data_IF_468993064411
#
_entry.id   IF_468993064411
#
_cell.length_a   1.000
_cell.length_b   1.000
_cell.length_c   1.000
_cell.angle_alpha   90.00
_cell.angle_beta   90.00
_cell.angle_gamma   90.00
#
_symmetry.space_group_name_H-M   'P 1'
#
loop_
_entity.id
_entity.type
_entity.pdbx_description
1 polymer ?
#
# COMPACT_ATOMS: atom_id res chain seq x y z
N UNK A 1 26.66 -7.71 -9.32
CA UNK A 1 26.16 -7.95 -10.55
C UNK A 1 24.91 -8.51 -10.53
N UNK A 2 24.55 -9.29 -9.74
CA UNK A 2 23.45 -10.83 -10.25
C UNK A 2 22.27 -10.10 -9.78
N UNK A 3 21.92 -8.91 -9.34
CA UNK A 3 20.39 -8.57 -8.74
C UNK A 3 19.92 -7.98 -9.93
N UNK A 4 20.38 -7.16 -10.88
CA UNK A 4 20.00 -6.57 -11.96
C UNK A 4 19.05 -7.62 -12.90
N UNK A 5 19.30 -8.80 -13.02
CA UNK A 5 19.59 -9.76 -14.08
C UNK A 5 18.34 -10.94 -13.30
N UNK A 6 18.28 -11.12 -11.67
CA UNK A 6 17.20 -11.53 -11.54
C UNK A 6 15.76 -10.98 -11.35
N UNK A 7 16.08 -9.54 -11.20
CA UNK A 7 14.97 -8.87 -11.30
C UNK A 7 13.66 -8.75 -12.57
N UNK A 8 15.24 -8.91 -13.69
CA UNK A 8 14.26 -8.81 -15.05
C UNK A 8 13.65 -10.06 -14.99
N UNK A 9 14.27 -11.22 -14.57
CA UNK A 9 13.55 -12.68 -14.48
C UNK A 9 12.65 -13.07 -14.32
N UNK A 10 12.29 -12.49 -12.58
CA UNK A 10 11.12 -12.37 -11.74
C UNK A 10 10.03 -11.49 -12.67
N UNK A 11 10.23 -10.44 -13.15
CA UNK A 11 9.58 -9.35 -14.30
C UNK A 11 9.07 -9.88 -14.78
N UNK A 12 9.66 -11.00 -16.05
CA UNK A 12 9.11 -11.20 -17.28
C UNK A 12 8.41 -12.47 -16.73
N UNK A 13 8.40 -13.32 -15.71
CA UNK A 13 8.25 -14.54 -14.94
C UNK A 13 6.58 -14.00 -14.48
N UNK A 14 6.25 -12.82 -14.01
CA UNK A 14 5.03 -12.01 -13.50
C UNK A 14 4.00 -11.48 -14.61
N UNK A 15 4.79 -11.01 -15.44
CA UNK A 15 4.06 -10.52 -17.04
C UNK A 15 2.40 -11.32 -16.75
N UNK A 16 3.07 -13.05 -17.45
CA UNK A 16 1.45 -13.23 -17.55
C UNK A 16 0.65 -13.19 -16.41
N UNK A 17 0.90 -13.13 -15.35
CA UNK A 17 0.00 -12.72 -14.09
C UNK A 17 -0.91 -11.76 -14.44
N UNK A 18 -0.24 -10.27 -14.13
CA UNK A 18 -0.52 -9.13 -14.77
C UNK A 18 -1.29 -9.48 -15.87
N UNK A 19 -1.13 -9.81 -17.04
CA UNK A 19 -2.07 -9.80 -18.71
C UNK A 19 -3.01 -10.55 -18.21
N UNK A 20 -3.43 -12.04 -17.48
CA UNK A 20 -4.38 -12.67 -17.36
C UNK A 20 -4.96 -11.85 -16.29
N UNK A 21 -4.80 -11.02 -14.95
CA UNK A 21 -5.50 -10.04 -14.01
C UNK A 21 -6.16 -8.66 -14.59
N UNK A 22 -5.09 -8.41 -15.61
CA UNK A 22 -6.01 -6.98 -16.39
C UNK A 22 -7.05 -7.38 -17.33
N UNK A 23 -6.51 -8.68 -18.08
CA UNK A 23 -7.95 -9.45 -18.93
C UNK A 23 -9.18 -9.45 -17.97
N UNK A 24 -8.66 -9.74 -16.84
CA UNK A 24 -10.02 -10.42 -15.95
C UNK A 24 -10.37 -12.00 -16.09
N UNK A 25 -8.86 -12.60 -16.83
CA UNK A 25 -9.12 -14.14 -16.32
C UNK A 25 -8.36 -14.67 -15.36
N UNK A 26 -9.44 -14.08 -13.93
CA UNK A 26 -8.78 -14.20 -12.70
C UNK A 26 -8.52 -15.98 -12.32
N UNK A 27 -9.23 -16.82 -12.98
CA UNK A 27 -8.68 -18.46 -13.27
C UNK A 27 -7.55 -18.51 -13.43
N UNK A 28 -7.25 -17.79 -14.81
CA UNK A 28 -5.68 -17.90 -15.66
C UNK A 28 -4.98 -17.56 -15.14
N UNK A 29 -4.80 -16.50 -14.00
CA UNK A 29 -4.43 -15.67 -13.04
C UNK A 29 -3.36 -16.83 -12.00
N UNK A 30 -4.76 -17.52 -11.81
CA UNK A 30 -4.17 -18.29 -10.63
C UNK A 30 -3.09 -19.52 -11.16
N UNK A 31 -3.43 -20.15 -12.41
CA UNK A 31 -2.81 -21.06 -12.54
C UNK A 31 -1.43 -20.37 -13.41
N UNK A 32 -1.12 -19.43 -13.75
CA UNK A 32 -0.11 -18.59 -14.08
C UNK A 32 0.93 -18.81 -12.79
N UNK A 33 0.00 -18.18 -11.66
CA UNK A 33 0.90 -17.91 -10.36
C UNK A 33 1.64 -19.26 -9.95
N UNK A 34 0.38 -20.16 -10.16
CA UNK A 34 0.65 -21.37 -9.52
C UNK A 34 2.28 -22.41 -10.21
N UNK A 35 1.89 -21.89 -11.55
CA UNK A 35 3.88 -22.26 -12.30
C UNK A 35 4.62 -21.48 -11.96
N UNK A 36 4.27 -20.00 -11.61
CA UNK A 36 5.51 -19.43 -11.03
C UNK A 36 6.32 -19.95 -10.09
N UNK A 37 5.14 -20.09 -8.96
CA UNK A 37 5.28 -20.63 -7.63
C UNK A 37 6.15 -21.87 -7.58
N UNK A 38 5.54 -22.81 -8.38
CA UNK A 38 6.43 -24.27 -8.59
C UNK A 38 7.66 -24.26 -8.68
N UNK A 39 7.83 -23.36 -9.79
CA UNK A 39 9.83 -23.29 -9.57
C UNK A 39 10.35 -22.12 -8.61
N UNK A 40 9.47 -21.19 -8.37
CA UNK A 40 10.12 -20.43 -7.47
C UNK A 40 9.51 -19.80 -6.18
N UNK A 41 9.17 -20.84 -5.04
CA UNK A 41 8.27 -21.06 -3.99
C UNK A 41 8.20 -19.43 -3.22
N UNK A 42 9.72 -19.16 -2.77
CA UNK A 42 10.02 -17.68 -2.59
C UNK A 42 9.47 -16.24 -2.93
N UNK A 43 8.95 -16.21 -4.23
CA UNK A 43 8.27 -15.55 -4.56
C UNK A 43 6.86 -14.48 -4.46
N UNK A 44 7.30 -13.95 -3.11
CA UNK A 44 6.45 -13.46 -2.53
C UNK A 44 5.35 -12.92 -3.68
N UNK A 45 5.75 -11.66 -4.39
CA UNK A 45 4.88 -10.87 -5.57
C UNK A 45 3.73 -12.08 -5.86
N UNK A 46 4.40 -13.42 -6.57
CA UNK A 46 3.38 -13.87 -7.28
C UNK A 46 2.25 -15.11 -6.26
N UNK A 47 2.59 -14.95 -4.68
CA UNK A 47 1.50 -15.12 -4.24
C UNK A 47 0.82 -14.24 -3.59
N UNK A 48 0.98 -12.71 -3.65
CA UNK A 48 0.04 -11.75 -3.49
C UNK A 48 -1.03 -11.84 -4.70
N UNK A 49 -0.66 -12.19 -5.89
CA UNK A 49 -1.23 -11.77 -7.02
C UNK A 49 -2.18 -12.63 -7.27
N UNK A 50 -1.51 -13.87 -6.90
CA UNK A 50 -2.88 -15.49 -6.25
C UNK A 50 -3.72 -14.65 -5.62
N UNK A 51 -3.17 -14.29 -4.54
CA UNK A 51 -4.68 -13.70 -3.54
C UNK A 51 -5.39 -12.84 -4.37
N UNK A 52 -4.94 -11.48 -4.86
CA UNK A 52 -5.80 -10.90 -5.79
C UNK A 52 -6.67 -11.77 -6.60
N UNK A 53 -6.08 -12.93 -7.26
CA UNK A 53 -7.18 -13.46 -8.20
C UNK A 53 -8.20 -14.16 -7.21
N UNK A 54 -7.86 -14.48 -6.51
CA UNK A 54 -8.81 -15.19 -5.61
C UNK A 54 -9.87 -14.20 -5.06
N UNK A 55 -9.62 -13.14 -4.73
CA UNK A 55 -9.91 -12.08 -3.74
C UNK A 55 -11.49 -11.61 -4.85
N UNK A 56 -10.93 -11.43 -6.56
CA UNK A 56 -11.86 -11.02 -7.65
C UNK A 56 -12.62 -12.24 -7.82
N UNK A 57 -12.59 -13.44 -7.61
CA UNK A 57 -12.91 -14.70 -8.30
C UNK A 57 -14.52 -14.71 -7.00
N UNK A 58 -14.43 -13.84 -6.07
CA UNK A 58 -15.45 -13.94 -4.44
C UNK A 58 -14.74 -14.84 -3.68
N UNK A 59 -13.86 -15.75 -3.86
CA UNK A 59 -12.64 -16.51 -2.52
C UNK A 59 -12.02 -15.63 -1.75
N UNK A 60 -13.31 -14.65 -0.73
CA UNK A 60 -12.71 -13.80 0.03
C UNK A 60 -11.79 -14.51 1.63
N UNK A 61 -11.99 -15.53 1.80
CA UNK A 61 -11.68 -16.24 2.48
C UNK A 61 -10.00 -16.66 2.51
N UNK A 62 -9.86 -17.67 1.25
CA UNK A 62 -8.76 -18.04 1.01
C UNK A 62 -7.46 -16.86 0.48
N UNK A 63 -8.17 -15.87 -0.01
CA UNK A 63 -7.22 -14.64 -0.45
C UNK A 63 -6.89 -13.69 0.39
N UNK A 64 -7.85 -13.49 1.77
CA UNK A 64 -7.27 -12.52 2.76
C UNK A 64 -6.04 -13.67 3.02
N UNK A 65 -6.65 -14.80 4.10
CA UNK A 65 -5.76 -15.54 4.59
C UNK A 65 -4.09 -15.53 4.05
N UNK A 66 -4.03 -15.70 2.91
CA UNK A 66 -2.66 -15.50 2.32
C UNK A 66 -2.73 -14.42 2.05
N UNK A 67 -2.93 -13.15 2.16
CA UNK A 67 -2.21 -12.24 2.01
C UNK A 67 -2.22 -11.56 3.17
N UNK A 68 -2.81 -11.89 4.25
CA UNK A 68 -2.40 -12.12 5.70
C UNK A 68 -1.30 -12.48 6.16
N UNK A 69 -0.84 -13.87 5.99
CA UNK A 69 0.43 -14.66 6.04
C UNK A 69 1.35 -13.57 5.45
N UNK A 70 1.42 -12.97 4.46
CA UNK A 70 2.48 -12.23 3.72
C UNK A 70 2.88 -11.12 4.47
N UNK A 71 1.56 -10.56 4.52
CA UNK A 71 1.58 -9.36 5.43
C UNK A 71 2.46 -9.22 7.24
N UNK A 72 2.34 -10.16 7.46
CA UNK A 72 3.49 -10.58 8.70
C UNK A 72 4.47 -11.00 8.43
N UNK A 73 5.02 -11.04 7.30
CA UNK A 73 6.15 -11.84 7.03
C UNK A 73 6.85 -10.15 6.95
N UNK A 74 6.22 -8.81 7.11
CA UNK A 74 6.75 -7.61 6.67
C UNK A 74 7.68 -7.12 5.28
N UNK A 75 6.79 -7.55 4.01
CA UNK A 75 7.38 -7.21 2.60
C UNK A 75 8.16 -6.10 2.98
N UNK A 76 9.34 -6.21 1.95
CA UNK A 76 9.67 -4.60 1.60
C UNK A 76 9.97 -4.54 0.01
N UNK A 77 9.83 -5.34 -0.78
CA UNK A 77 10.23 -5.11 -2.13
C UNK A 77 8.70 -4.33 -2.80
N UNK A 78 9.19 -3.28 -3.53
CA UNK A 78 8.41 -2.80 -4.06
C UNK A 78 6.96 -3.48 -5.28
N UNK A 79 7.33 -4.38 -5.66
CA UNK A 79 6.23 -5.42 -6.34
C UNK A 79 5.17 -6.04 -5.70
N UNK A 80 5.76 -6.11 -4.16
CA UNK A 80 5.21 -7.05 -3.23
C UNK A 80 3.71 -6.01 -3.05
N UNK A 81 4.75 -4.94 -2.17
CA UNK A 81 4.09 -4.00 -1.90
C UNK A 81 2.97 -3.15 -2.63
N UNK A 82 3.01 -2.98 -3.69
CA UNK A 82 2.08 -2.35 -4.79
C UNK A 82 1.18 -3.68 -5.16
N UNK A 83 1.12 -4.51 -5.41
CA UNK A 83 0.45 -5.59 -5.05
C UNK A 83 -0.31 -5.97 -4.13
N UNK A 84 -0.22 -5.66 -2.81
CA UNK A 84 -0.33 -6.02 -1.52
C UNK A 84 -1.51 -4.41 -1.46
N UNK A 85 -0.87 -3.42 -1.82
CA UNK A 85 -1.84 -2.12 -1.76
C UNK A 85 -3.09 -2.18 -2.69
N UNK A 86 -3.00 -2.61 -3.81
CA UNK A 86 -4.10 -3.28 -4.90
C UNK A 86 -5.01 -3.82 -4.47
N UNK A 87 -4.75 -5.31 -3.58
CA UNK A 87 -5.77 -6.21 -2.76
C UNK A 87 -6.51 -5.60 -1.68
N UNK A 88 -5.68 -4.39 -0.79
CA UNK A 88 -6.42 -3.87 0.40
C UNK A 88 -7.12 -2.78 -0.31
N UNK A 89 -6.83 -2.18 -1.18
CA UNK A 89 -7.85 -0.97 -1.90
C UNK A 89 -9.04 -1.85 -2.55
N UNK A 90 -8.77 -3.06 -3.02
CA UNK A 90 -10.36 -3.52 -3.52
C UNK A 90 -11.06 -3.95 -2.64
N UNK A 91 -10.40 -4.26 -1.24
CA UNK A 91 -11.31 -4.79 -0.17
C UNK A 91 -11.61 -4.03 0.78
N UNK A 92 -11.34 -2.73 0.38
CA UNK A 92 -11.08 -0.95 1.51
C UNK A 92 -10.70 -0.80 3.00
N UNK A 93 -9.58 -1.58 2.87
CA UNK A 93 -8.60 -2.07 4.23
C UNK A 93 -7.62 -1.22 4.65
N UNK A 94 -8.08 0.15 3.91
CA UNK A 94 -7.23 1.28 3.69
C UNK A 94 -6.07 1.27 5.32
N UNK A 95 -6.11 1.05 6.13
CA UNK A 95 -5.87 0.89 7.55
C UNK A 95 -4.82 -0.02 7.22
N UNK A 96 -4.81 -1.10 6.29
CA UNK A 96 -3.46 -2.47 6.41
C UNK A 96 -2.46 -1.27 5.36
N UNK A 97 -3.64 -0.60 4.59
CA UNK A 97 -2.49 -0.35 3.46
C UNK A 97 -1.37 0.74 4.67
N UNK A 98 -1.70 1.78 5.56
CA UNK A 98 -0.84 2.74 5.98
C UNK A 98 0.28 1.64 7.18
N UNK A 99 -0.50 0.54 7.88
CA UNK A 99 0.66 -0.16 8.56
C UNK A 99 1.60 -1.48 7.17
N UNK A 100 0.95 -1.32 6.30
CA UNK A 100 1.92 -2.10 5.44
C UNK A 100 3.31 -1.46 4.83
N UNK A 101 2.83 0.25 4.33
CA UNK A 101 3.79 1.03 4.18
C UNK A 101 5.00 1.40 5.23
N UNK A 102 4.32 1.47 6.68
CA UNK A 102 4.51 1.76 8.00
C UNK A 102 5.89 1.08 8.27
N UNK A 103 5.36 -0.72 8.45
CA UNK A 103 6.09 -1.71 8.42
C UNK A 103 7.55 -1.50 7.56
N UNK A 104 7.55 -1.66 6.22
CA UNK A 104 8.41 -1.38 4.76
C UNK A 104 9.41 -0.03 5.38
N UNK A 105 8.74 0.91 5.88
CA UNK A 105 9.39 2.18 6.08
C UNK A 105 10.40 2.24 7.52
N UNK A 106 10.11 1.76 8.50
CA UNK A 106 10.96 0.99 9.05
C UNK A 106 12.46 0.48 8.78
N UNK A 107 12.11 -0.48 8.03
CA UNK A 107 12.92 -1.66 7.51
C UNK A 107 13.81 -0.30 6.15
N UNK A 108 13.11 0.73 5.65
CA UNK A 108 13.66 1.34 4.67
C UNK A 108 13.47 2.83 4.76
N UNK A 109 13.91 3.68 5.91
CA UNK A 109 13.64 4.78 6.14
C UNK A 109 14.03 6.35 5.53
N UNK A 110 14.91 6.00 4.08
CA UNK A 110 15.43 6.33 3.32
C UNK A 110 14.73 6.08 1.92
N UNK A 111 14.16 5.54 1.62
CA UNK A 111 12.94 5.20 0.19
C UNK A 111 11.84 6.24 0.13
N UNK A 112 11.93 7.13 -0.80
CA UNK A 112 10.96 8.26 -1.34
C UNK A 112 10.15 7.19 -1.62
N UNK A 113 10.12 6.57 -2.49
CA UNK A 113 8.60 5.88 -2.68
C UNK A 113 7.65 5.37 -1.38
N UNK A 114 8.47 4.55 -0.70
CA UNK A 114 7.62 3.91 0.43
C UNK A 114 6.80 4.46 1.42
N UNK A 115 7.64 5.74 1.50
CA UNK A 115 7.08 6.85 2.35
C UNK A 115 6.09 7.94 1.39
N UNK A 116 6.55 8.46 -0.09
CA UNK A 116 5.27 8.89 -0.50
C UNK A 116 3.98 7.95 -0.62
N UNK A 117 4.08 6.76 -0.83
CA UNK A 117 2.92 5.73 -0.43
C UNK A 117 2.00 5.79 0.92
N UNK A 118 3.21 5.86 1.75
CA UNK A 118 2.79 5.70 3.14
C UNK A 118 2.06 7.20 3.65
N UNK A 119 2.51 8.49 2.93
CA UNK A 119 1.71 9.36 3.27
C UNK A 119 0.54 10.02 2.28
N UNK A 120 0.34 8.77 0.69
CA UNK A 120 -0.91 8.98 0.25
C UNK A 120 -1.95 7.71 1.58
N UNK A 121 -1.24 7.15 1.77
CA UNK A 121 -1.93 6.04 2.70
C UNK A 121 -2.57 7.02 4.35
N UNK A 122 -2.19 7.68 4.61
CA UNK A 122 -2.57 8.77 6.02
C UNK A 122 -3.55 9.81 5.29
N UNK A 123 -3.03 9.88 3.97
CA UNK A 123 -4.27 11.12 3.47
C UNK A 123 -5.49 10.44 3.48
N UNK A 124 -5.46 8.90 2.60
CA UNK A 124 -7.25 8.32 2.60
C UNK A 124 -7.69 8.26 3.78
N UNK A 125 -6.68 7.79 4.95
CA UNK A 125 -7.23 7.41 6.60
C UNK A 125 -7.96 8.77 7.30
N UNK A 126 -7.36 9.94 6.81
CA UNK A 126 -7.38 11.34 7.61
C UNK A 126 -6.77 11.73 8.93
N UNK A 127 -5.78 10.85 8.58
CA UNK A 127 -4.26 10.29 10.04
C UNK A 127 -3.30 12.27 9.78
N UNK A 128 -4.17 12.72 9.84
CA UNK A 128 -3.27 14.20 9.71
C UNK A 128 -1.78 14.53 10.49
N UNK A 129 -2.18 13.96 11.47
CA UNK A 129 -0.45 13.68 12.56
C UNK A 129 0.11 13.10 11.80
N UNK A 130 0.20 11.83 11.15
CA UNK A 130 0.86 11.31 10.20
C UNK A 130 1.54 11.42 9.11
N UNK A 131 0.48 11.90 8.56
CA UNK A 131 0.75 13.00 7.19
C UNK A 131 1.59 13.95 7.17
N UNK A 132 1.80 14.87 8.55
CA UNK A 132 2.85 15.99 8.76
C UNK A 132 4.21 15.60 9.03
N UNK A 133 3.88 14.08 9.85
CA UNK A 133 5.23 13.29 10.06
C UNK A 133 6.33 12.69 8.87
N UNK A 134 5.57 12.05 7.94
CA UNK A 134 5.75 11.54 7.22
C UNK A 134 6.18 12.42 6.10
N UNK A 135 5.63 13.73 5.72
CA UNK A 135 5.63 14.68 4.73
C UNK A 135 7.02 15.14 4.99
N UNK A 136 7.21 15.53 6.49
CA UNK A 136 8.21 16.15 7.25
C UNK A 136 9.73 14.99 6.97
N UNK A 137 9.54 14.24 6.81
CA UNK A 137 10.69 12.98 6.65
C UNK A 137 10.84 12.97 5.34
N UNK A 138 10.07 12.98 4.11
CA UNK A 138 10.54 12.95 2.72
C UNK A 138 10.98 14.43 2.34
N UNK A 139 10.55 15.86 2.64
CA UNK A 139 11.54 16.80 3.16
C UNK A 139 12.77 17.29 3.56
N UNK A 140 13.08 16.35 4.98
CA UNK A 140 14.61 16.18 5.30
C UNK A 140 15.17 15.35 4.17
N UNK A 141 14.39 14.27 3.93
CA UNK A 141 15.30 13.27 2.96
C UNK A 141 15.44 13.94 1.01
N UNK A 142 14.59 14.46 1.37
CA UNK A 142 14.71 15.76 -0.19
C UNK A 142 14.34 17.02 -0.29
N UNK A 143 15.33 17.97 0.12
CA UNK A 143 15.15 19.12 0.49
C UNK A 143 14.52 20.28 -0.53
N UNK A 144 15.27 19.41 -1.72
CA UNK A 144 15.45 20.23 -3.01
C UNK A 144 14.43 20.33 -3.40
N UNK A 145 13.23 18.90 -3.44
CA UNK A 145 12.28 18.95 -3.75
C UNK A 145 11.13 19.92 -3.26
N UNK A 146 9.89 20.39 -3.78
CA UNK A 146 9.27 21.07 -3.24
C UNK A 146 8.02 20.80 -3.24
N UNK A 147 7.61 19.68 -3.38
CA UNK A 147 5.82 18.96 -2.84
C UNK A 147 5.87 18.71 -1.43
N UNK A 148 6.93 18.40 -0.71
CA UNK A 148 7.40 17.81 0.31
C UNK A 148 6.74 18.73 1.15
N UNK A 149 7.57 20.21 1.48
CA UNK A 149 7.10 20.83 2.59
C UNK A 149 5.88 21.05 2.80
N UNK A 150 4.79 21.48 1.11
CA UNK A 150 3.28 22.01 1.14
C UNK A 150 3.08 20.88 1.54
N UNK A 151 3.29 19.59 1.41
CA UNK A 151 2.51 18.47 1.92
C UNK A 151 2.35 18.67 3.29
N UNK A 152 3.49 18.86 4.30
CA UNK A 152 3.25 19.56 5.70
C UNK A 152 2.46 20.19 5.93
N UNK A 153 2.51 21.34 5.12
CA UNK A 153 1.87 23.02 5.25
C UNK A 153 0.31 22.46 5.26
N UNK A 154 -0.19 21.61 4.45
CA UNK A 154 -1.50 21.63 4.11
C UNK A 154 -1.93 19.93 4.74
N UNK A 155 -1.03 19.48 5.45
CA UNK A 155 -1.68 18.38 6.81
C UNK A 155 -2.47 19.19 7.97
N UNK A 156 -1.35 20.46 8.28
CA UNK A 156 -1.83 21.20 9.30
C UNK A 156 -2.70 21.74 9.15
N UNK A 157 -2.98 22.30 7.87
CA UNK A 157 -4.23 23.31 6.98
C UNK A 157 -5.46 22.68 7.63
N UNK A 158 -5.54 21.19 7.09
CA UNK A 158 -6.17 20.26 7.40
C UNK A 158 -6.96 19.68 8.64
N UNK A 159 -5.78 19.33 9.87
CA UNK A 159 -5.68 19.15 10.84
C UNK A 159 -6.74 20.33 11.64
N UNK A 160 -6.28 21.46 11.58
CA UNK A 160 -6.95 22.72 12.31
C UNK A 160 -8.32 22.80 11.92
N UNK A 161 -8.76 22.94 10.20
CA UNK A 161 -9.85 23.00 9.64
C UNK A 161 -10.91 21.92 10.22
N UNK A 162 -10.63 20.35 10.42
CA UNK A 162 -11.19 19.52 11.30
C UNK A 162 -11.34 19.54 12.77
N UNK A 163 -10.88 19.97 13.30
CA UNK A 163 -11.00 20.49 14.71
C UNK A 163 -12.19 21.86 15.13
N UNK A 164 -11.39 23.24 14.08
CA UNK A 164 -12.69 23.74 14.21
C UNK A 164 -14.08 23.63 13.50
N UNK A 165 -14.28 22.61 12.81
CA UNK A 165 -15.65 22.23 11.95
C UNK A 165 -16.14 21.36 13.43
N UNK A 166 -15.58 20.39 13.87
CA UNK A 166 -16.08 20.22 15.32
C UNK A 166 -15.97 20.62 16.47
N UNK A 167 -15.68 21.63 16.92
CA UNK A 167 -15.87 22.45 17.46
C UNK A 167 -17.63 23.30 17.22
N UNK A 168 -17.73 23.74 16.60
CA UNK A 168 -18.87 24.64 15.62
C UNK A 168 -19.68 23.87 15.64
N UNK A 169 -19.99 22.71 15.35
CA UNK A 169 -21.28 21.53 15.75
C UNK A 169 -21.30 21.01 16.67
N UNK A 170 -20.81 20.64 17.36
CA UNK A 170 -20.62 20.33 18.94
C UNK A 170 -21.04 21.72 19.99
N UNK A 171 -20.94 22.60 19.30
CA UNK A 171 -21.90 23.82 20.11
C UNK A 171 -22.85 24.20 19.95
N UNK A 172 -23.23 23.74 18.35
CA UNK A 172 -24.77 23.62 18.23
C UNK A 172 -25.32 22.85 18.87
N UNK A 173 -24.66 21.73 19.14
CA UNK A 173 -25.73 20.75 20.10
C UNK A 173 -25.90 20.37 21.06
N UNK A 174 -25.14 21.35 22.05
CA UNK A 174 -25.47 21.78 23.37
C UNK A 174 -26.46 22.83 23.84
N UNK A 175 -26.88 23.72 22.84
CA UNK A 175 -27.65 24.46 22.96
C UNK A 175 -29.15 24.49 22.47
N UNK A 176 -29.57 22.96 22.09
CA UNK A 176 -30.75 23.05 21.55
C UNK A 176 -31.41 21.63 22.45
N UNK A 177 -31.06 21.60 23.74
CA UNK A 177 -32.00 20.75 24.68
C UNK A 177 -31.90 22.47 25.96
#
# INVERSE_FOLDING_TARGET
MASRSHVDINERRLRPIYDCLDNGNNKKAIQEADKVLKKQKDLTCAKVLKALALLRMGRHAEGSSLLSTIHQSEPTEEQTLNAMSICYKETQQYDKIASLYDAASKQQPNNEDILSCLFMAHVRLGNYQQQQRTAMQLHKLRPKKNPYYFWAVMSIVMQVNMQSYFLEHYHLNIHSY
#
